data_IF_224365422569
#
_entry.id   IF_224365422569
#
_cell.length_a   1.000
_cell.length_b   1.000
_cell.length_c   1.000
_cell.angle_alpha   90.00
_cell.angle_beta   90.00
_cell.angle_gamma   90.00
#
_symmetry.space_group_name_H-M   'P 1'
#
loop_
_entity.id
_entity.type
_entity.pdbx_description
1 polymer ?
#
# COMPACT_ATOMS: atom_id res chain seq x y z
N UNK A 1 -35.78 -30.30 -9.19
CA UNK A 1 -34.65 -29.20 -9.98
C UNK A 1 -34.05 -28.30 -9.69
N UNK A 2 -33.89 -28.20 -8.14
CA UNK A 2 -33.50 -27.06 -7.15
C UNK A 2 -32.10 -27.23 -6.42
N UNK A 3 -31.56 -28.51 -7.05
CA UNK A 3 -29.77 -28.45 -6.81
C UNK A 3 -29.03 -28.11 -7.87
N UNK A 4 -29.22 -26.84 -9.06
CA UNK A 4 -28.70 -26.63 -9.61
C UNK A 4 -28.36 -25.33 -9.67
N UNK A 5 -28.74 -24.86 -8.80
CA UNK A 5 -28.85 -23.15 -8.43
C UNK A 5 -27.69 -23.30 -7.31
N UNK A 6 -27.68 -23.99 -6.60
CA UNK A 6 -26.70 -24.50 -5.42
C UNK A 6 -25.00 -24.53 -5.42
N UNK A 7 -25.21 -25.71 -6.19
CA UNK A 7 -23.90 -26.03 -7.67
C UNK A 7 -22.75 -24.83 -7.98
N UNK A 8 -23.43 -23.99 -8.76
CA UNK A 8 -23.12 -23.39 -9.54
C UNK A 8 -22.07 -21.85 -8.66
N UNK A 9 -22.09 -22.49 -7.68
CA UNK A 9 -21.06 -21.31 -7.04
C UNK A 9 -20.33 -21.90 -6.19
N UNK A 10 -18.78 -21.55 -6.33
CA UNK A 10 -17.94 -22.19 -5.73
C UNK A 10 -18.00 -21.90 -4.25
N UNK A 11 -18.22 -22.97 -3.40
CA UNK A 11 -18.14 -22.54 -2.07
C UNK A 11 -16.58 -22.23 -1.62
N UNK A 12 -15.86 -22.33 -2.52
CA UNK A 12 -14.26 -22.19 -1.58
C UNK A 12 -13.99 -20.61 -1.56
N UNK A 13 -13.35 -20.44 -0.62
CA UNK A 13 -12.79 -18.46 -0.32
C UNK A 13 -11.46 -18.42 -1.11
N UNK A 14 -11.14 -19.72 -2.44
CA UNK A 14 -9.88 -19.58 -3.15
C UNK A 14 -9.99 -18.71 -3.96
N UNK A 15 -10.73 -17.29 -3.95
CA UNK A 15 -10.53 -16.43 -5.22
C UNK A 15 -9.82 -15.04 -4.94
N UNK A 16 -8.88 -15.26 -3.81
CA UNK A 16 -8.23 -13.80 -3.84
C UNK A 16 -7.11 -13.86 -5.08
N UNK A 17 -6.94 -15.06 -5.61
CA UNK A 17 -6.01 -15.09 -6.91
C UNK A 17 -5.72 -14.43 -7.93
N UNK A 18 -4.92 -13.70 -8.44
CA UNK A 18 -5.37 -12.93 -9.87
C UNK A 18 -5.64 -14.28 -10.84
N UNK A 19 -6.54 -14.11 -11.55
CA UNK A 19 -6.34 -15.30 -12.77
C UNK A 19 -5.59 -16.46 -12.82
N UNK A 20 -5.94 -17.45 -12.89
CA UNK A 20 -5.57 -18.27 -13.43
C UNK A 20 -6.00 -18.89 -14.97
N UNK A 21 -5.04 -19.31 -15.65
CA UNK A 21 -5.16 -18.59 -17.14
C UNK A 21 -6.64 -19.74 -17.19
N UNK A 22 -7.77 -19.75 -17.77
CA UNK A 22 -9.32 -20.04 -18.41
C UNK A 22 -10.16 -19.45 -17.67
N UNK A 23 -10.77 -18.76 -16.20
CA UNK A 23 -11.57 -18.45 -15.45
C UNK A 23 -12.21 -17.08 -16.16
N UNK A 24 -13.02 -17.24 -16.82
CA UNK A 24 -14.20 -16.12 -16.82
C UNK A 24 -14.11 -15.34 -15.39
N UNK A 25 -13.59 -13.93 -15.81
CA UNK A 25 -13.77 -13.06 -14.35
C UNK A 25 -15.42 -13.05 -14.19
N UNK A 26 -15.66 -13.01 -13.13
CA UNK A 26 -17.41 -12.68 -12.71
C UNK A 26 -17.39 -11.30 -12.91
N UNK A 27 -18.32 -10.72 -14.07
CA UNK A 27 -18.30 -9.37 -13.69
C UNK A 27 -19.24 -9.29 -12.36
N UNK A 28 -19.26 -7.65 -12.20
CA UNK A 28 -20.26 -7.29 -11.73
C UNK A 28 -21.30 -7.44 -11.68
N UNK A 29 -22.08 -7.59 -12.60
CA UNK A 29 -23.46 -7.80 -13.11
C UNK A 29 -24.20 -9.15 -12.32
N UNK A 30 -23.16 -10.07 -13.05
CA UNK A 30 -23.28 -11.38 -12.54
C UNK A 30 -23.42 -11.52 -11.02
N UNK A 31 -22.58 -10.95 -10.44
CA UNK A 31 -22.48 -10.91 -8.79
C UNK A 31 -23.66 -9.80 -8.84
N UNK A 32 -24.13 -9.03 -8.75
CA UNK A 32 -25.77 -8.60 -8.53
C UNK A 32 -26.75 -9.49 -8.76
N UNK A 33 -26.50 -10.20 -9.87
CA UNK A 33 -27.88 -11.28 -10.37
C UNK A 33 -27.78 -12.39 -9.57
N UNK A 34 -27.07 -12.74 -8.58
CA UNK A 34 -25.99 -13.84 -7.73
C UNK A 34 -27.05 -13.48 -6.55
N UNK A 35 -26.49 -12.44 -5.77
CA UNK A 35 -27.55 -11.82 -4.80
C UNK A 35 -28.74 -11.98 -5.08
N UNK A 36 -29.37 -11.21 -6.10
CA UNK A 36 -30.74 -11.25 -6.57
C UNK A 36 -31.47 -12.52 -6.16
N UNK A 37 -30.73 -13.27 -7.04
CA UNK A 37 -31.25 -15.68 -7.02
C UNK A 37 -31.25 -15.31 -5.06
N UNK A 38 -30.12 -15.16 -4.42
CA UNK A 38 -29.92 -15.39 -3.12
C UNK A 38 -30.75 -15.17 -2.19
N UNK A 39 -31.11 -13.93 -2.16
CA UNK A 39 -32.30 -13.27 -1.78
C UNK A 39 -33.97 -13.79 -1.68
N UNK A 40 -34.03 -14.17 -3.23
CA UNK A 40 -35.15 -14.99 -3.91
C UNK A 40 -35.16 -16.55 -2.91
N UNK A 41 -34.14 -17.52 -3.27
CA UNK A 41 -33.92 -18.02 -2.63
C UNK A 41 -34.18 -18.27 -0.72
N UNK A 42 -33.52 -17.05 0.10
CA UNK A 42 -33.86 -17.19 1.27
C UNK A 42 -35.24 -17.12 1.83
N UNK A 43 -36.33 -16.53 0.71
CA UNK A 43 -38.16 -16.46 1.01
C UNK A 43 -38.39 -17.86 0.60
N UNK A 44 -37.61 -18.53 0.54
CA UNK A 44 -38.41 -20.12 0.58
C UNK A 44 -37.51 -21.18 1.76
N UNK A 45 -36.77 -20.97 2.25
CA UNK A 45 -35.70 -21.49 3.43
C UNK A 45 -35.85 -20.64 4.66
N UNK A 46 -37.24 -20.55 5.55
CA UNK A 46 -36.56 -19.96 7.03
C UNK A 46 -35.85 -20.54 7.76
N UNK A 47 -35.21 -19.94 9.02
CA UNK A 47 -34.00 -20.00 9.65
C UNK A 47 -34.80 -21.21 10.68
N UNK A 48 -36.28 -21.10 11.09
CA UNK A 48 -36.84 -22.13 11.68
C UNK A 48 -37.44 -23.61 10.89
N UNK A 49 -37.50 -23.45 9.80
CA UNK A 49 -37.81 -24.92 8.69
C UNK A 49 -36.54 -25.20 8.44
N UNK A 50 -35.85 -24.70 8.01
CA UNK A 50 -34.66 -25.23 7.22
C UNK A 50 -33.09 -24.68 7.73
N UNK A 51 -32.82 -24.99 9.03
CA UNK A 51 -31.64 -23.96 9.49
C UNK A 51 -30.50 -23.69 8.72
N UNK A 52 -30.19 -25.26 8.42
CA UNK A 52 -28.64 -25.29 7.68
C UNK A 52 -28.55 -25.07 5.96
N UNK A 53 -29.89 -25.14 5.76
CA UNK A 53 -29.87 -24.48 4.02
C UNK A 53 -30.13 -22.84 4.42
N UNK A 54 -30.81 -22.50 5.42
CA UNK A 54 -30.68 -20.67 5.72
C UNK A 54 -29.52 -20.53 6.19
N UNK A 55 -28.58 -21.25 6.38
CA UNK A 55 -27.48 -20.47 6.91
C UNK A 55 -26.09 -20.77 5.86
N UNK A 56 -26.07 -21.61 4.54
CA UNK A 56 -25.75 -21.84 3.56
C UNK A 56 -26.28 -20.61 2.87
N UNK A 57 -27.13 -20.23 2.58
CA UNK A 57 -27.70 -19.22 2.17
C UNK A 57 -26.94 -17.96 2.49
N UNK A 58 -27.11 -17.85 3.74
CA UNK A 58 -26.53 -16.62 4.51
C UNK A 58 -25.13 -16.52 3.94
N UNK A 59 -24.40 -17.37 3.91
CA UNK A 59 -22.68 -18.14 3.98
C UNK A 59 -22.97 -17.49 2.96
N UNK A 60 -23.05 -18.17 1.53
CA UNK A 60 -23.04 -17.33 -0.18
C UNK A 60 -23.62 -16.18 -0.08
N UNK A 61 -24.60 -15.55 0.64
CA UNK A 61 -25.38 -13.97 0.19
C UNK A 61 -24.53 -13.48 0.71
N UNK A 62 -22.95 -13.51 1.50
CA UNK A 62 -22.11 -12.55 2.21
C UNK A 62 -21.15 -12.87 1.06
N UNK A 63 -20.78 -13.72 0.63
CA UNK A 63 -19.25 -14.10 -0.66
C UNK A 63 -19.87 -13.06 -1.66
N UNK A 64 -21.53 -13.31 -2.38
CA UNK A 64 -21.58 -12.98 -3.56
C UNK A 64 -21.83 -11.07 -3.03
N UNK A 65 -22.12 -10.49 -1.53
CA UNK A 65 -22.07 -9.22 -1.55
C UNK A 65 -20.76 -8.91 -1.43
N UNK A 66 -19.45 -9.48 -0.74
CA UNK A 66 -18.42 -9.04 -0.49
C UNK A 66 -17.80 -8.96 -1.44
N UNK A 67 -17.77 -9.74 -2.95
CA UNK A 67 -16.95 -9.92 -4.24
C UNK A 67 -17.49 -8.61 -4.86
N UNK A 68 -18.67 -8.42 -4.43
CA UNK A 68 -19.39 -7.43 -5.20
C UNK A 68 -19.28 -5.93 -4.82
N UNK A 69 -18.92 -5.75 -3.64
CA UNK A 69 -18.58 -4.51 -2.86
C UNK A 69 -17.27 -4.08 -2.52
N UNK A 70 -15.94 -5.52 -2.96
CA UNK A 70 -14.88 -5.20 -3.35
C UNK A 70 -14.84 -4.26 -4.95
N UNK A 71 -15.51 -5.36 -5.96
CA UNK A 71 -15.40 -4.61 -7.51
C UNK A 71 -16.00 -3.31 -7.86
N UNK A 72 -16.76 -2.57 -6.91
CA UNK A 72 -17.70 -1.68 -6.97
C UNK A 72 -16.80 -0.60 -6.10
N UNK A 73 -16.26 -0.56 -5.36
CA UNK A 73 -15.52 -0.19 -3.71
C UNK A 73 -16.80 0.34 -3.06
N UNK A 74 -17.95 -0.33 -2.70
CA UNK A 74 -19.33 -0.16 -2.04
C UNK A 74 -19.02 -0.62 -0.64
N UNK A 75 -19.09 0.34 0.36
CA UNK A 75 -18.87 -0.18 1.60
C UNK A 75 -20.27 -0.74 2.32
N UNK A 76 -21.38 -0.56 2.03
CA UNK A 76 -22.91 -1.00 2.26
C UNK A 76 -22.91 -2.44 2.24
N UNK A 77 -22.45 -2.91 0.65
CA UNK A 77 -22.60 -4.16 0.37
C UNK A 77 -21.27 -5.00 1.16
N UNK A 78 -20.19 -4.25 1.53
CA UNK A 78 -19.43 -5.09 2.50
C UNK A 78 -20.45 -5.13 3.89
N UNK A 79 -20.96 -4.22 4.31
CA UNK A 79 -21.66 -4.45 5.85
C UNK A 79 -22.60 -5.47 5.89
N UNK A 80 -23.63 -5.35 4.36
CA UNK A 80 -24.70 -6.19 4.36
C UNK A 80 -24.12 -7.73 4.25
N UNK A 81 -22.49 -8.03 3.54
CA UNK A 81 -22.05 -9.29 3.56
C UNK A 81 -21.79 -9.79 5.24
N UNK A 82 -20.79 -8.49 6.06
CA UNK A 82 -20.52 -9.19 7.34
C UNK A 82 -21.92 -9.19 8.12
N UNK A 83 -23.11 -8.64 7.92
CA UNK A 83 -24.74 -8.86 8.07
C UNK A 83 -24.79 -10.55 8.45
N UNK A 84 -25.05 -10.47 6.86
CA UNK A 84 -24.89 -12.16 6.21
C UNK A 84 -24.26 -13.20 6.78
N UNK A 85 -22.90 -13.40 7.32
CA UNK A 85 -22.29 -14.20 7.59
C UNK A 85 -22.16 -14.12 9.13
N UNK A 86 -22.73 -12.84 10.23
CA UNK A 86 -23.16 -12.66 11.50
C UNK A 86 -24.42 -14.09 11.68
N UNK A 87 -25.55 -13.80 10.70
CA UNK A 87 -26.06 -14.72 10.41
C UNK A 87 -25.95 -15.73 10.36
N UNK A 88 -25.41 -16.38 9.43
CA UNK A 88 -25.02 -17.82 8.58
C UNK A 88 -24.74 -18.39 10.53
N UNK A 89 -23.53 -17.84 11.05
CA UNK A 89 -22.82 -18.19 12.59
C UNK A 89 -23.57 -18.27 13.87
N UNK A 90 -24.91 -17.56 13.47
CA UNK A 90 -26.14 -17.88 14.45
C UNK A 90 -26.45 -19.48 14.79
N UNK A 91 -26.18 -20.34 13.32
CA UNK A 91 -26.83 -21.40 13.20
C UNK A 91 -25.47 -22.65 13.22
N UNK A 92 -24.72 -22.17 12.19
CA UNK A 92 -23.11 -22.89 12.26
C UNK A 92 -22.35 -22.69 13.57
N UNK A 93 -22.35 -23.96 14.24
CA UNK A 93 -21.35 -24.07 15.68
C UNK A 93 -20.68 -24.43 15.40
N UNK A 94 -19.64 -24.31 16.36
CA UNK A 94 -18.46 -24.94 16.38
C UNK A 94 -18.61 -26.54 16.31
N UNK A 95 -19.95 -27.04 17.23
CA UNK A 95 -20.59 -28.00 17.91
C UNK A 95 -20.84 -29.22 16.83
N UNK A 96 -21.67 -28.45 15.85
CA UNK A 96 -22.60 -28.45 14.54
C UNK A 96 -22.15 -28.91 13.57
N UNK A 97 -21.38 -27.61 12.96
CA UNK A 97 -21.21 -27.32 11.50
C UNK A 97 -19.37 -27.18 11.52
N UNK A 98 -18.61 -27.66 12.35
CA UNK A 98 -16.69 -26.84 12.91
C UNK A 98 -16.46 -26.10 11.40
N UNK A 99 -16.59 -27.24 10.31
CA UNK A 99 -16.02 -26.84 8.73
C UNK A 99 -16.51 -25.45 8.76
N UNK A 100 -17.81 -25.61 8.27
CA UNK A 100 -18.46 -24.32 7.72
C UNK A 100 -18.64 -23.28 8.84
N UNK A 101 -18.61 -23.04 9.78
CA UNK A 101 -18.16 -22.35 11.31
C UNK A 101 -16.96 -21.75 10.56
N UNK A 102 -15.92 -22.68 10.75
CA UNK A 102 -14.56 -21.84 10.21
C UNK A 102 -15.22 -21.25 9.30
N UNK A 103 -15.25 -21.32 7.88
CA UNK A 103 -15.27 -21.11 6.81
C UNK A 103 -15.90 -19.76 6.29
N UNK A 104 -17.03 -19.95 7.25
CA UNK A 104 -17.84 -18.48 7.75
C UNK A 104 -17.18 -17.73 8.38
N UNK A 105 -16.23 -17.89 9.77
CA UNK A 105 -15.44 -16.67 10.22
C UNK A 105 -14.40 -16.59 9.67
N UNK A 106 -13.29 -17.59 9.00
CA UNK A 106 -13.08 -16.88 7.93
C UNK A 106 -13.15 -15.92 6.90
N UNK A 107 -14.47 -16.06 6.16
CA UNK A 107 -15.25 -15.02 5.06
C UNK A 107 -15.75 -13.52 6.50
N UNK A 108 -15.57 -13.82 6.93
CA UNK A 108 -16.20 -12.58 8.08
C UNK A 108 -15.17 -12.22 8.46
N UNK A 109 -14.20 -12.76 8.34
CA UNK A 109 -12.53 -12.10 8.93
C UNK A 109 -12.10 -11.16 7.66
N UNK A 110 -12.53 -11.59 6.78
CA UNK A 110 -12.07 -10.70 5.02
C UNK A 110 -13.13 -10.05 4.44
N UNK A 111 -14.20 -9.88 5.28
CA UNK A 111 -14.99 -8.80 4.63
C UNK A 111 -14.76 -7.48 5.88
N UNK A 112 -14.26 -7.81 7.24
CA UNK A 112 -14.14 -6.99 8.24
C UNK A 112 -13.02 -6.50 8.06
N UNK A 113 -11.86 -7.26 7.20
CA UNK A 113 -10.18 -6.78 7.02
C UNK A 113 -10.60 -5.72 5.87
N UNK A 114 -11.17 -5.68 4.88
CA UNK A 114 -11.73 -5.01 3.92
C UNK A 114 -11.97 -3.78 4.31
N UNK A 115 -12.89 -3.50 5.03
CA UNK A 115 -13.96 -2.44 5.29
C UNK A 115 -12.78 -2.11 6.57
N UNK A 116 -12.46 -2.67 7.60
CA UNK A 116 -11.13 -2.15 8.37
C UNK A 116 -9.93 -1.64 7.64
N UNK A 117 -10.10 -1.78 6.91
CA UNK A 117 -8.73 -0.84 6.07
C UNK A 117 -8.83 0.16 5.32
N UNK A 118 -10.48 0.40 5.15
CA UNK A 118 -10.95 2.04 4.34
C UNK A 118 -11.64 2.63 6.00
N UNK A 119 -11.42 2.36 7.35
CA UNK A 119 -11.39 2.94 7.71
C UNK A 119 -10.48 3.72 8.46
N UNK A 120 -10.38 4.77 9.15
CA UNK A 120 -9.51 5.28 10.55
C UNK A 120 -9.11 4.26 11.99
N UNK A 121 -9.97 3.65 12.22
CA UNK A 121 -9.67 3.06 13.42
C UNK A 121 -9.47 1.40 13.42
N UNK A 122 -8.94 1.40 14.23
CA UNK A 122 -8.12 -0.13 14.22
C UNK A 122 -9.92 -1.40 14.88
N UNK A 123 -10.87 -0.98 15.12
CA UNK A 123 -11.89 -1.77 15.70
C UNK A 123 -11.86 -3.01 15.00
N UNK A 124 -12.37 -2.68 13.76
CA UNK A 124 -12.47 -3.96 12.50
C UNK A 124 -11.52 -4.61 12.21
N UNK A 125 -10.43 -4.58 12.13
CA UNK A 125 -9.15 -4.86 11.84
C UNK A 125 -8.92 -6.01 13.13
N UNK A 126 -9.48 -5.58 14.38
CA UNK A 126 -8.64 -6.28 15.66
C UNK A 126 -10.39 -7.24 15.63
N UNK A 127 -11.68 -7.31 15.26
CA UNK A 127 -12.35 -8.23 14.81
C UNK A 127 -12.34 -9.20 13.71
N UNK A 128 -11.65 -9.11 12.90
CA UNK A 128 -10.91 -9.73 11.61
C UNK A 128 -9.78 -10.38 11.89
N UNK A 129 -8.62 -10.05 13.00
CA UNK A 129 -8.09 -11.04 13.48
C UNK A 129 -8.63 -11.37 14.09
N UNK A 130 -9.47 -11.67 15.35
CA UNK A 130 -10.24 -12.41 15.88
C UNK A 130 -11.01 -13.93 15.31
N UNK A 131 -11.83 -12.88 13.76
CA UNK A 131 -12.52 -13.79 13.23
C UNK A 131 -11.92 -15.34 12.21
N UNK A 132 -10.26 -14.81 12.02
CA UNK A 132 -9.23 -15.42 11.59
C UNK A 132 -8.97 -16.76 12.78
N UNK A 133 -8.81 -16.13 13.95
CA UNK A 133 -8.21 -16.88 14.94
C UNK A 133 -9.37 -18.13 15.26
N UNK A 134 -10.66 -17.42 15.31
CA UNK A 134 -11.60 -18.74 15.52
C UNK A 134 -11.56 -19.61 14.53
N UNK A 135 -11.32 -19.37 13.10
CA UNK A 135 -11.15 -20.07 12.34
C UNK A 135 -10.63 -21.29 12.32
N UNK A 136 -9.21 -20.77 12.73
CA UNK A 136 -7.78 -21.63 12.86
C UNK A 136 -8.19 -22.77 13.98
N UNK A 137 -9.09 -22.81 15.15
CA UNK A 137 -9.76 -23.69 15.89
C UNK A 137 -9.80 -25.06 14.96
N UNK A 138 -10.50 -25.36 14.44
CA UNK A 138 -11.37 -26.10 13.40
C UNK A 138 -10.27 -26.16 12.07
N UNK A 139 -9.88 -25.38 11.25
CA UNK A 139 -8.89 -25.21 10.40
C UNK A 139 -7.23 -25.72 11.12
N UNK A 140 -7.08 -27.14 10.71
CA UNK A 140 -5.91 -27.86 11.28
C UNK A 140 -5.03 -28.10 10.24
N UNK A 141 -3.37 -27.61 10.15
CA UNK A 141 -2.90 -28.66 8.97
C UNK A 141 -2.65 -29.66 8.11
N UNK A 142 -3.39 -31.07 9.40
CA UNK A 142 -3.28 -31.95 9.18
C UNK A 142 -5.04 -32.61 8.37
N UNK A 143 -5.40 -31.78 8.56
CA UNK A 143 -7.34 -32.34 8.23
C UNK A 143 -7.49 -31.20 7.04
N UNK A 144 -7.38 -30.04 6.85
CA UNK A 144 -7.46 -29.05 5.89
C UNK A 144 -6.59 -28.15 5.80
N UNK A 145 -4.95 -28.69 4.93
CA UNK A 145 -4.14 -27.81 5.05
C UNK A 145 -4.05 -26.47 3.96
N UNK A 146 -4.75 -26.68 3.18
CA UNK A 146 -5.42 -25.72 2.19
C UNK A 146 -5.70 -24.06 2.83
N UNK A 147 -6.55 -24.66 3.17
CA UNK A 147 -7.86 -23.35 4.19
C UNK A 147 -7.30 -22.81 5.41
N UNK A 148 -6.07 -24.01 5.94
CA UNK A 148 -5.54 -23.79 7.21
C UNK A 148 -4.71 -22.50 6.75
N UNK A 149 -3.80 -23.08 5.46
CA UNK A 149 -2.46 -21.92 5.43
C UNK A 149 -2.86 -20.59 4.31
N UNK A 150 -4.15 -20.92 3.95
CA UNK A 150 -5.09 -19.64 3.53
C UNK A 150 -5.20 -18.24 4.49
N UNK A 151 -5.70 -19.41 5.30
CA UNK A 151 -6.45 -18.54 6.76
C UNK A 151 -5.38 -18.05 7.51
N UNK A 152 -4.27 -18.63 7.82
CA UNK A 152 -3.14 -18.21 8.05
C UNK A 152 -2.39 -16.51 7.29
N UNK A 153 -2.39 -16.97 6.04
CA UNK A 153 -2.21 -15.91 5.58
C UNK A 153 -3.20 -14.86 5.11
N UNK A 154 -4.08 -14.66 5.73
CA UNK A 154 -5.35 -14.07 5.81
C UNK A 154 -5.26 -12.99 7.25
N UNK A 155 -5.03 -13.86 8.02
CA UNK A 155 -4.80 -13.25 9.39
C UNK A 155 -3.13 -12.80 9.58
N UNK A 156 -2.13 -13.07 8.61
CA UNK A 156 -0.84 -12.05 8.44
C UNK A 156 -0.97 -11.06 7.89
N UNK A 157 -2.44 -11.00 6.91
CA UNK A 157 -2.64 -9.70 6.43
C UNK A 157 -3.27 -8.63 7.05
N UNK A 158 -4.42 -9.52 7.58
CA UNK A 158 -4.61 -8.43 8.84
C UNK A 158 -4.41 -7.80 10.17
N UNK A 159 -3.36 -8.89 10.92
CA UNK A 159 -2.72 -8.49 11.60
C UNK A 159 -1.45 -7.18 10.98
N UNK A 160 -0.63 -7.34 9.94
CA UNK A 160 -0.28 -6.02 9.35
C UNK A 160 -0.57 -4.88 8.88
N UNK A 161 -2.18 -4.82 8.52
CA UNK A 161 -2.99 -3.87 8.22
C UNK A 161 -3.09 -3.04 9.80
N UNK A 162 -3.24 -4.28 10.83
CA UNK A 162 -3.31 -3.54 12.42
C UNK A 162 -2.34 -2.89 13.01
N UNK A 163 -1.36 -3.79 12.63
CA UNK A 163 0.09 -3.42 12.73
C UNK A 163 0.82 -2.04 12.40
N UNK A 164 0.20 -1.68 11.47
CA UNK A 164 0.52 -0.59 10.58
C UNK A 164 -0.11 0.38 11.22
N UNK A 165 -0.89 0.37 11.98
CA UNK A 165 -2.02 1.87 12.66
C UNK A 165 -1.34 1.75 14.43
N UNK A 166 -0.67 1.03 15.14
CA UNK A 166 -0.33 0.86 15.97
C UNK A 166 1.04 1.27 15.85
N UNK A 167 1.73 1.70 17.02
CA UNK A 167 2.85 2.22 17.41
C UNK A 167 4.27 1.18 17.85
N UNK A 168 3.46 -0.25 18.30
CA UNK A 168 4.34 -1.62 18.75
C UNK A 168 4.61 -1.80 17.35
N UNK A 169 5.59 -2.57 17.55
CA UNK A 169 6.08 -4.05 16.82
C UNK A 169 4.89 -5.59 16.64
N UNK A 170 4.68 -5.96 18.36
CA UNK A 170 4.28 -7.01 18.31
C UNK A 170 2.93 -7.26 17.41
N UNK A 171 2.12 -6.57 16.80
CA UNK A 171 1.18 -6.85 15.40
C UNK A 171 1.85 -7.60 14.37
N UNK A 172 3.10 -6.84 14.24
CA UNK A 172 4.00 -7.17 12.38
C UNK A 172 4.75 -8.17 12.92
N UNK A 173 5.22 -8.43 14.02
CA UNK A 173 5.77 -9.92 14.77
C UNK A 173 4.71 -10.87 14.13
N UNK A 174 3.21 -10.94 14.97
CA UNK A 174 2.39 -12.02 14.42
C UNK A 174 2.30 -11.92 13.29
N UNK A 175 2.17 -11.15 12.76
CA UNK A 175 1.79 -10.79 11.12
C UNK A 175 2.80 -11.79 10.20
N UNK A 176 4.06 -11.63 10.70
CA UNK A 176 5.61 -12.60 9.84
C UNK A 176 5.10 -13.90 10.39
N UNK A 177 4.78 -14.27 11.39
CA UNK A 177 4.96 -15.35 12.11
C UNK A 177 3.74 -15.98 11.45
N UNK A 178 2.76 -15.62 11.25
CA UNK A 178 1.30 -16.14 10.67
C UNK A 178 1.95 -16.59 9.17
N UNK A 179 2.64 -15.77 7.89
CA UNK A 179 2.92 -15.30 7.15
C UNK A 179 4.00 -16.77 6.79
N UNK A 180 4.91 -17.18 7.69
CA UNK A 180 5.66 -18.40 8.01
C UNK A 180 4.83 -19.71 8.19
N UNK A 181 4.17 -19.68 8.91
CA UNK A 181 2.95 -20.79 9.18
C UNK A 181 2.09 -21.08 8.07
N UNK A 182 1.54 -20.07 6.90
CA UNK A 182 0.94 -20.54 5.43
C UNK A 182 2.07 -21.42 4.74
N UNK A 183 3.34 -20.82 4.42
CA UNK A 183 4.50 -20.94 3.50
C UNK A 183 4.90 -22.43 3.97
N UNK A 184 4.76 -22.88 5.03
CA UNK A 184 4.73 -24.46 5.56
C UNK A 184 4.00 -25.28 4.40
N UNK A 185 2.75 -25.16 4.35
CA UNK A 185 2.16 -26.18 3.22
C UNK A 185 1.95 -25.05 1.98
N UNK A 186 1.73 -23.92 1.96
CA UNK A 186 2.38 -22.72 0.35
C UNK A 186 3.81 -22.97 -0.15
N UNK A 187 3.46 -23.99 -1.06
CA UNK A 187 5.16 -24.38 -1.22
C UNK A 187 5.42 -23.80 -2.71
N UNK A 188 6.26 -23.14 -2.90
CA UNK A 188 6.64 -23.15 -4.35
C UNK A 188 5.89 -23.89 -5.56
N UNK A 189 6.65 -25.50 -4.89
CA UNK A 189 5.99 -26.63 -6.02
C UNK A 189 4.68 -27.16 -6.01
N UNK A 190 3.74 -27.08 -4.47
CA UNK A 190 2.42 -26.96 -4.66
C UNK A 190 1.60 -26.27 -5.18
N UNK A 191 1.91 -24.75 -4.67
CA UNK A 191 0.67 -22.94 -5.07
C UNK A 191 1.63 -22.04 -5.41
N UNK A 192 2.19 -22.30 -6.73
CA UNK A 192 3.38 -21.10 -6.93
C UNK A 192 2.99 -19.39 -7.00
N UNK A 193 2.00 -19.79 -7.20
CA UNK A 193 1.57 -18.44 -6.89
C UNK A 193 0.69 -17.93 -6.13
N UNK A 194 0.42 -18.89 -5.08
CA UNK A 194 -0.13 -18.55 -3.79
C UNK A 194 1.31 -18.49 -2.65
N UNK A 195 2.02 -19.21 -2.75
CA UNK A 195 3.73 -18.97 -2.47
C UNK A 195 4.02 -17.62 -2.54
N UNK A 196 3.94 -17.16 -3.97
CA UNK A 196 4.67 -15.78 -4.22
C UNK A 196 4.06 -14.63 -3.70
N UNK A 197 2.42 -14.50 -3.43
CA UNK A 197 1.90 -13.50 -3.08
C UNK A 197 1.87 -14.15 -1.40
N UNK A 198 2.26 -14.97 -0.41
CA UNK A 198 2.64 -15.17 0.56
C UNK A 198 3.64 -14.73 0.91
N UNK A 199 4.70 -14.49 -0.08
CA UNK A 199 6.47 -14.27 0.09
C UNK A 199 5.88 -12.60 -0.28
N UNK A 200 5.70 -11.93 -0.77
CA UNK A 200 5.14 -10.70 -0.63
C UNK A 200 4.77 -9.73 -0.26
N UNK A 201 3.58 -10.53 0.64
CA UNK A 201 3.37 -9.81 2.04
C UNK A 201 3.61 -9.89 3.00
N UNK A 202 4.58 -11.02 3.40
CA UNK A 202 5.75 -11.74 4.20
C UNK A 202 6.75 -10.26 4.28
N UNK A 203 7.31 -9.91 3.02
CA UNK A 203 8.30 -8.97 2.78
C UNK A 203 7.48 -7.48 3.42
N UNK A 204 6.37 -7.22 2.79
CA UNK A 204 5.34 -6.07 3.30
C UNK A 204 5.61 -5.97 4.78
N UNK A 205 5.53 -7.04 5.63
CA UNK A 205 5.31 -7.30 7.08
C UNK A 205 6.95 -6.51 7.46
N UNK A 206 7.81 -7.77 7.06
CA UNK A 206 9.45 -7.63 7.28
C UNK A 206 9.78 -6.25 7.35
N UNK A 207 9.51 -5.88 6.33
CA UNK A 207 9.59 -3.92 5.58
C UNK A 207 9.16 -3.01 6.63
N UNK A 208 7.89 -3.33 7.20
CA UNK A 208 6.74 -2.06 8.46
C UNK A 208 7.94 -2.79 9.52
N UNK A 209 8.16 -4.01 10.13
CA UNK A 209 8.59 -4.28 11.40
C UNK A 209 10.20 -3.18 11.06
N UNK A 210 10.61 -3.28 9.77
CA UNK A 210 12.17 -3.06 9.77
C UNK A 210 12.20 -1.31 9.82
N UNK A 211 11.09 -0.88 9.45
CA UNK A 211 11.37 0.60 9.67
C UNK A 211 10.91 1.16 10.97
N UNK A 212 10.74 0.03 11.98
CA UNK A 212 10.39 0.55 12.98
C UNK A 212 11.69 0.47 14.18
N UNK A 213 12.51 -0.38 13.57
CA UNK A 213 13.92 -0.72 14.52
C UNK A 213 14.74 0.16 13.65
N UNK A 214 16.01 -0.16 14.66
CA UNK A 214 16.96 0.37 13.79
C UNK A 214 18.21 -0.59 13.45
N UNK A 215 17.80 -1.86 13.27
CA UNK A 215 18.68 -3.01 12.90
C UNK A 215 17.85 -3.08 11.40
N UNK A 216 18.87 -3.73 10.64
CA UNK A 216 18.73 -4.01 9.14
C UNK A 216 18.17 -5.49 9.11
N UNK A 217 18.23 -5.93 10.30
CA UNK A 217 18.05 -7.55 9.94
C UNK A 217 16.50 -7.64 9.02
N UNK A 218 15.68 -7.28 9.48
CA UNK A 218 14.02 -7.59 8.94
C UNK A 218 14.29 -6.60 7.19
N UNK A 219 14.56 -5.62 7.39
CA UNK A 219 14.61 -4.85 5.99
C UNK A 219 15.54 -6.07 5.01
N UNK A 220 16.58 -7.14 5.70
CA UNK A 220 17.09 -7.58 4.77
C UNK A 220 16.45 -9.35 4.63
N UNK A 221 15.83 -9.44 5.24
CA UNK A 221 14.73 -10.46 5.15
C UNK A 221 13.68 -10.55 4.33
N UNK A 222 12.92 -8.70 4.23
CA UNK A 222 12.11 -8.17 3.48
C UNK A 222 12.21 -8.27 1.82
N UNK A 223 13.77 -7.88 1.39
CA UNK A 223 14.90 -7.69 0.38
C UNK A 223 14.73 -9.51 -0.27
N UNK A 224 15.09 -10.52 0.50
CA UNK A 224 14.94 -11.96 0.30
C UNK A 224 13.64 -12.15 -0.16
N UNK A 225 12.22 -11.78 1.13
CA UNK A 225 11.18 -12.35 0.74
C UNK A 225 11.23 -12.02 -0.64
N UNK A 226 10.90 -10.77 -1.26
CA UNK A 226 10.31 -9.92 -2.68
C UNK A 226 11.17 -11.12 -3.58
N UNK A 227 12.49 -11.02 -3.40
CA UNK A 227 13.42 -11.65 -4.16
C UNK A 227 12.81 -13.09 -4.46
N UNK A 228 12.21 -13.82 -3.66
CA UNK A 228 11.73 -15.14 -3.69
C UNK A 228 10.43 -14.83 -4.35
N UNK A 229 9.47 -13.54 -3.86
CA UNK A 229 8.41 -13.92 -4.58
C UNK A 229 8.55 -13.40 -6.11
N UNK A 230 9.44 -12.67 -6.31
CA UNK A 230 9.27 -12.29 -8.45
C UNK A 230 10.32 -13.36 -8.51
N UNK A 231 10.36 -14.79 -8.17
CA UNK A 231 10.57 -15.90 -9.06
C UNK A 231 9.29 -16.63 -9.71
N UNK A 232 8.25 -15.67 -9.25
CA UNK A 232 6.84 -16.69 -9.39
C UNK A 232 5.91 -15.77 -10.03
N UNK A 233 5.71 -13.96 -9.55
CA UNK A 233 5.59 -13.10 -10.21
C UNK A 233 6.38 -12.61 -10.95
N UNK A 234 5.39 -12.65 -12.46
CA UNK A 234 6.67 -12.61 -13.22
C UNK A 234 5.89 -11.66 -14.65
N UNK A 235 6.63 -11.16 -15.38
CA UNK A 235 6.24 -9.52 -16.30
C UNK A 235 5.14 -10.57 -16.82
N UNK A 236 5.35 -11.20 -17.50
CA UNK A 236 4.50 -12.23 -18.66
C UNK A 236 3.01 -12.29 -18.60
N UNK A 237 3.02 -13.14 -16.88
CA UNK A 237 1.81 -12.96 -16.21
C UNK A 237 0.81 -12.05 -15.48
N UNK A 238 1.52 -11.17 -14.69
CA UNK A 238 0.85 -10.14 -14.24
C UNK A 238 1.37 -9.29 -13.97
N UNK A 239 1.99 -8.44 -14.72
CA UNK A 239 2.92 -6.88 -15.06
C UNK A 239 2.71 -6.28 -13.95
N UNK A 240 1.38 -5.55 -13.50
CA UNK A 240 1.00 -4.53 -12.37
C UNK A 240 1.99 -5.06 -10.57
N UNK A 241 1.50 -6.76 -10.68
CA UNK A 241 2.02 -7.31 -9.89
C UNK A 241 3.19 -7.75 -9.56
N UNK A 242 3.71 -7.62 -10.28
CA UNK A 242 5.28 -7.78 -10.83
C UNK A 242 6.12 -6.42 -10.25
N UNK A 243 5.44 -5.29 -10.98
CA UNK A 243 5.83 -3.99 -11.17
C UNK A 243 5.96 -3.86 -9.67
N UNK A 244 4.66 -4.04 -8.86
CA UNK A 244 4.52 -3.80 -7.35
C UNK A 244 5.38 -4.00 -6.47
N UNK A 245 5.62 -5.59 -6.56
CA UNK A 245 6.81 -6.11 -6.11
C UNK A 245 8.11 -5.51 -6.44
N UNK A 246 8.70 -5.50 -7.07
CA UNK A 246 9.77 -4.30 -7.38
C UNK A 246 9.82 -3.56 -6.63
N UNK A 247 8.49 -2.44 -6.71
CA UNK A 247 8.77 -1.28 -6.07
C UNK A 247 9.04 -1.30 -4.82
N UNK A 248 8.35 -2.28 -4.50
CA UNK A 248 8.41 -2.54 -2.51
C UNK A 248 9.74 -3.34 -2.51
N UNK A 249 10.74 -4.16 -2.90
CA UNK A 249 11.84 -4.62 -3.05
C UNK A 249 12.39 -3.23 -3.36
N UNK A 250 12.55 -2.69 -4.00
CA UNK A 250 13.23 -1.18 -4.33
C UNK A 250 13.22 0.07 -3.34
N UNK A 251 11.62 0.13 -2.49
CA UNK A 251 12.02 0.76 -0.85
C UNK A 251 12.74 -0.13 0.41
N UNK A 252 12.59 -1.47 0.15
CA UNK A 252 13.41 -1.92 1.19
C UNK A 252 14.93 -1.76 0.88
N UNK A 253 14.96 -2.03 -0.38
CA UNK A 253 16.18 -1.60 -0.61
C UNK A 253 16.93 -0.56 -0.81
N UNK A 254 16.12 0.70 -0.49
CA UNK A 254 16.66 2.00 0.13
C UNK A 254 17.02 2.22 1.04
N UNK A 255 15.77 1.97 1.79
CA UNK A 255 16.02 1.90 3.21
C UNK A 255 17.26 0.83 4.30
N UNK A 256 17.60 0.08 3.58
CA UNK A 256 18.85 -0.81 3.52
C UNK A 256 19.80 0.11 3.10
N UNK A 257 20.06 0.95 1.71
CA UNK A 257 20.89 1.29 1.42
C UNK A 257 21.04 2.81 2.66
N UNK A 258 20.34 3.16 3.27
CA UNK A 258 20.42 4.39 4.20
C UNK A 258 20.84 4.20 5.05
N UNK A 259 20.77 3.16 5.69
CA UNK A 259 21.15 2.63 7.36
C UNK A 259 22.30 2.01 7.15
N UNK A 260 22.94 1.39 6.23
CA UNK A 260 24.19 0.77 6.05
C UNK A 260 25.24 1.78 5.02
N UNK A 261 24.67 2.53 4.56
CA UNK A 261 26.13 3.28 4.26
C UNK A 261 26.25 2.78 2.59
N UNK A 262 25.58 2.04 2.23
CA UNK A 262 26.15 1.59 1.00
C UNK A 262 25.66 1.43 -0.14
N UNK A 263 26.11 2.11 -0.64
CA UNK A 263 25.99 2.21 -2.33
C UNK A 263 25.07 1.27 -3.26
N UNK A 264 25.36 0.10 -2.98
CA UNK A 264 25.19 -0.97 -4.14
C UNK A 264 23.58 -0.95 -3.61
N UNK A 265 22.77 -1.05 -2.45
CA UNK A 265 21.22 -1.26 -2.51
C UNK A 265 20.62 -0.18 -3.28
N UNK A 266 20.72 1.18 -3.03
CA UNK A 266 20.82 1.91 -3.33
C UNK A 266 20.57 2.01 -5.23
N UNK A 267 21.97 1.62 -5.98
CA UNK A 267 22.46 1.48 -7.06
C UNK A 267 21.06 -0.24 -7.30
N UNK A 268 20.90 -0.70 -7.28
CA UNK A 268 19.51 -1.93 -6.67
C UNK A 268 18.47 -1.16 -6.77
N UNK A 269 18.49 -0.13 -5.47
CA UNK A 269 16.97 0.28 -5.78
C UNK A 269 16.83 1.03 -6.78
N UNK A 270 17.44 1.64 -7.91
CA UNK A 270 17.02 2.27 -8.18
C UNK A 270 16.60 1.62 -9.89
N UNK A 271 17.57 0.61 -9.96
CA UNK A 271 17.19 -0.63 -10.93
C UNK A 271 15.98 -0.79 -10.82
N UNK A 272 15.49 -1.39 -9.66
CA UNK A 272 13.73 -1.81 -8.95
C UNK A 272 12.89 -1.18 -9.44
N UNK A 273 13.24 0.24 -9.17
CA UNK A 273 11.95 0.98 -9.62
C UNK A 273 12.05 1.45 -10.91
N UNK A 274 13.45 1.47 -11.87
CA UNK A 274 13.19 1.47 -13.32
C UNK A 274 12.56 0.56 -14.10
N UNK A 275 12.61 -0.64 -13.45
CA UNK A 275 11.91 -1.75 -14.10
C UNK A 275 10.35 -1.91 -14.07
N UNK A 276 10.06 -1.63 -12.45
CA UNK A 276 8.83 -1.11 -12.20
C UNK A 276 7.73 -0.28 -13.09
N UNK A 277 9.05 0.63 -13.39
CA UNK A 277 8.12 2.42 -14.04
C UNK A 277 7.47 1.78 -15.37
N UNK A 278 8.33 0.82 -16.08
CA UNK A 278 8.08 -0.01 -17.21
C UNK A 278 6.53 -0.19 -17.74
N UNK A 279 6.13 -1.29 -16.64
CA UNK A 279 4.67 -1.79 -16.54
C UNK A 279 3.99 -0.92 -15.61
N UNK A 280 3.86 0.20 -15.20
CA UNK A 280 2.56 1.08 -14.82
C UNK A 280 2.19 2.17 -15.81
N UNK A 281 1.19 1.56 -16.19
CA UNK A 281 0.53 2.38 -17.07
C UNK A 281 0.21 4.05 -16.35
N UNK A 282 0.77 4.78 -16.41
CA UNK A 282 -0.05 6.30 -16.34
C UNK A 282 -1.21 6.53 -16.62
N UNK A 283 -1.63 6.44 -17.62
CA UNK A 283 -2.87 6.29 -17.23
C UNK A 283 -3.88 5.60 -16.38
N UNK A 284 -3.61 4.30 -16.28
CA UNK A 284 -4.44 3.06 -15.20
C UNK A 284 -3.81 3.16 -14.52
N UNK A 285 -2.83 3.33 -13.61
CA UNK A 285 -2.01 3.49 -12.18
C UNK A 285 -1.48 4.52 -11.59
N UNK A 286 -1.89 5.92 -12.56
CA UNK A 286 -0.93 7.04 -12.21
C UNK A 286 -0.40 7.42 -10.65
N UNK A 287 -1.44 7.07 -9.86
CA UNK A 287 -0.67 7.01 -8.51
C UNK A 287 0.46 5.92 -7.87
N UNK A 288 0.51 4.97 -8.31
CA UNK A 288 1.55 4.15 -8.24
C UNK A 288 2.97 4.03 -8.91
N UNK A 289 2.67 4.69 -10.35
CA UNK A 289 3.70 5.43 -11.39
C UNK A 289 4.30 6.48 -10.34
N UNK A 290 3.58 7.77 -10.04
CA UNK A 290 4.01 8.85 -9.23
C UNK A 290 4.75 8.14 -8.06
N UNK A 291 4.17 7.76 -7.13
CA UNK A 291 4.98 7.15 -5.99
C UNK A 291 6.36 6.26 -6.66
N UNK A 292 6.06 5.88 -7.12
CA UNK A 292 7.35 5.06 -7.84
C UNK A 292 8.65 5.90 -8.25
N UNK A 293 8.15 6.69 -9.30
CA UNK A 293 8.73 8.07 -9.43
C UNK A 293 9.58 8.81 -8.41
N UNK A 294 8.63 9.44 -7.92
CA UNK A 294 9.14 9.68 -5.93
C UNK A 294 10.10 9.28 -5.37
N UNK A 295 9.93 7.76 -5.06
CA UNK A 295 10.80 6.98 -4.74
C UNK A 295 12.29 6.91 -5.55
N UNK A 296 12.38 6.71 -6.94
CA UNK A 296 13.24 6.66 -7.41
C UNK A 296 14.54 8.11 -7.55
N UNK A 297 13.71 8.88 -7.84
CA UNK A 297 14.25 10.56 -7.12
C UNK A 297 14.57 10.27 -5.84
N UNK A 298 14.08 10.10 -4.08
CA UNK A 298 14.95 9.69 -3.12
C UNK A 298 16.29 8.60 -3.48
N UNK A 299 15.69 7.33 -4.29
CA UNK A 299 17.52 6.75 -4.58
C UNK A 299 18.06 7.53 -5.18
N UNK A 300 18.22 7.94 -6.31
CA UNK A 300 19.17 8.95 -6.88
C UNK A 300 19.63 10.04 -6.12
N UNK A 301 18.72 10.72 -5.64
CA UNK A 301 19.19 11.81 -4.82
C UNK A 301 20.30 11.25 -3.45
N UNK A 302 19.75 10.65 -2.71
CA UNK A 302 20.79 9.56 -1.79
C UNK A 302 22.08 9.11 -2.54
N UNK A 303 22.12 8.58 -3.85
CA UNK A 303 23.36 8.50 -4.90
C UNK A 303 24.19 9.43 -4.63
N UNK A 304 23.24 11.15 -5.30
CA UNK A 304 24.04 12.21 -5.74
C UNK A 304 24.92 12.09 -4.80
N UNK A 305 23.62 12.44 -3.57
CA UNK A 305 25.07 13.23 -2.08
C UNK A 305 26.07 12.01 -1.64
N UNK A 306 26.04 11.22 -2.16
CA UNK A 306 27.53 10.29 -1.59
C UNK A 306 28.50 10.40 -2.69
N UNK A 307 28.36 10.13 -3.83
CA UNK A 307 28.96 10.41 -4.73
C UNK A 307 29.52 11.67 -5.81
N UNK A 308 28.56 12.95 -5.26
CA UNK A 308 28.84 14.40 -5.58
C UNK A 308 28.57 14.68 -7.32
N UNK A 309 27.43 13.31 -7.68
CA UNK A 309 26.97 13.05 -8.36
C UNK A 309 25.95 14.19 -9.30
N UNK A 310 26.33 15.30 -9.97
CA UNK A 310 25.25 16.58 -10.24
C UNK A 310 24.18 15.65 -11.14
N UNK A 311 24.95 14.88 -11.95
CA UNK A 311 23.91 14.31 -13.07
C UNK A 311 22.87 13.31 -11.94
N UNK A 312 22.75 12.50 -11.29
CA UNK A 312 21.60 11.99 -10.31
C UNK A 312 21.17 12.84 -10.02
N UNK A 313 21.28 13.95 -9.14
CA UNK A 313 20.79 14.55 -8.53
C UNK A 313 19.71 15.12 -9.77
N UNK A 314 20.48 16.25 -11.11
CA UNK A 314 19.03 16.57 -11.82
C UNK A 314 17.98 15.63 -12.71
N UNK A 315 18.76 13.96 -13.04
CA UNK A 315 17.86 12.89 -12.64
C UNK A 315 16.77 12.71 -11.80
N UNK A 316 17.03 13.16 -10.20
CA UNK A 316 15.73 13.02 -9.19
C UNK A 316 15.12 14.36 -9.32
N UNK A 317 15.65 15.57 -9.48
CA UNK A 317 14.54 16.45 -10.04
C UNK A 317 13.79 16.33 -10.78
N UNK A 318 13.82 15.45 -12.53
CA UNK A 318 13.10 15.14 -13.38
C UNK A 318 12.15 14.25 -12.58
N UNK A 319 12.85 12.90 -11.73
CA UNK A 319 11.52 11.83 -11.38
C UNK A 319 10.28 12.92 -10.37
N UNK A 320 11.04 13.63 -10.01
CA UNK A 320 9.95 14.36 -9.14
C UNK A 320 8.95 15.52 -9.11
N UNK A 321 9.62 16.15 -10.54
CA UNK A 321 8.74 16.63 -11.54
C UNK A 321 7.37 16.04 -11.80
N UNK A 322 8.34 14.66 -12.68
CA UNK A 322 7.09 13.69 -13.20
C UNK A 322 6.22 13.47 -12.48
N UNK A 323 6.92 13.06 -10.75
CA UNK A 323 5.59 12.38 -10.19
C UNK A 323 4.66 13.52 -9.98
N UNK A 324 5.05 14.71 -9.53
CA UNK A 324 3.97 15.97 -9.20
C UNK A 324 2.81 15.93 -10.61
N UNK A 325 3.30 15.72 -12.07
CA UNK A 325 2.11 15.65 -13.03
C UNK A 325 0.83 14.94 -12.77
N UNK A 326 1.16 13.66 -12.09
CA UNK A 326 0.15 12.85 -11.46
C UNK A 326 -0.38 12.89 -9.58
N UNK A 327 0.56 12.97 -9.20
CA UNK A 327 0.24 13.46 -7.79
C UNK A 327 -0.14 15.03 -7.68
N UNK A 328 -1.25 14.98 -7.39
CA UNK A 328 -1.76 16.56 -7.53
C UNK A 328 -2.45 16.38 -5.94
N UNK A 329 -2.11 17.89 -6.00
CA UNK A 329 -2.66 18.68 -5.02
C UNK A 329 -4.06 17.94 -4.62
N UNK A 330 -5.34 18.72 -5.34
CA UNK A 330 -6.52 18.22 -5.11
C UNK A 330 -6.63 16.76 -4.91
N UNK A 331 -6.11 15.50 -5.23
CA UNK A 331 -6.08 14.22 -4.72
C UNK A 331 -5.22 13.61 -3.90
N UNK A 332 -4.29 14.15 -3.67
CA UNK A 332 -3.21 13.33 -2.93
C UNK A 332 -2.12 14.66 -2.06
N UNK A 333 -3.02 15.31 -1.64
CA UNK A 333 -2.01 16.46 -0.97
C UNK A 333 -0.82 16.30 0.37
N UNK A 334 -1.13 14.97 1.15
CA UNK A 334 0.27 14.91 1.70
C UNK A 334 1.36 14.41 0.72
N UNK A 335 0.91 13.38 -0.10
CA UNK A 335 1.92 12.60 -1.05
C UNK A 335 2.59 14.01 -1.77
N UNK A 336 1.55 14.57 -2.64
CA UNK A 336 2.05 16.13 -3.84
C UNK A 336 3.00 17.13 -2.55
N UNK A 337 2.90 17.49 -1.48
CA UNK A 337 3.33 18.16 -0.40
C UNK A 337 5.05 17.07 0.03
N UNK A 338 4.76 16.15 0.28
CA UNK A 338 6.05 15.38 0.66
C UNK A 338 6.98 15.19 -0.83
N UNK A 339 6.01 14.90 -1.62
CA UNK A 339 7.10 15.55 -3.39
C UNK A 339 7.54 16.83 -3.41
N UNK A 340 6.94 17.60 -3.11
CA UNK A 340 7.71 18.89 -3.57
C UNK A 340 8.79 19.23 -2.58
N UNK A 341 8.26 19.01 -1.30
CA UNK A 341 9.82 18.80 -0.46
C UNK A 341 10.68 18.05 -0.49
N UNK A 342 10.77 16.47 -1.09
CA UNK A 342 12.36 16.31 -2.05
C UNK A 342 12.49 17.00 -3.00
N UNK A 343 11.56 17.69 -4.08
CA UNK A 343 11.89 18.20 -5.10
C UNK A 343 12.40 19.69 -4.74
N UNK A 344 12.01 20.44 -3.73
CA UNK A 344 12.95 21.22 -2.77
C UNK A 344 14.64 21.15 -2.40
N UNK A 345 14.49 19.85 -1.95
CA UNK A 345 15.85 19.51 -1.54
C UNK A 345 16.64 19.19 -2.24
N UNK A 346 16.42 18.53 -3.42
CA UNK A 346 17.33 18.29 -4.71
C UNK A 346 17.56 19.71 -5.22
N UNK A 347 16.85 20.20 -5.64
CA UNK A 347 16.78 21.67 -6.05
C UNK A 347 17.98 22.54 -5.25
N UNK A 348 17.78 22.41 -3.84
CA UNK A 348 18.67 23.22 -2.75
C UNK A 348 20.18 22.34 -2.75
N UNK A 349 20.55 20.93 -3.10
CA UNK A 349 21.28 20.90 -3.29
C UNK A 349 22.32 20.86 -4.61
N UNK A 350 21.68 21.22 -5.89
CA UNK A 350 22.11 21.51 -6.86
C UNK A 350 22.20 23.59 -7.25
N UNK A 351 21.77 23.93 -6.03
CA UNK A 351 21.55 25.49 -5.43
C UNK A 351 22.75 25.68 -4.94
N UNK A 352 23.55 24.47 -3.94
CA UNK A 352 24.81 24.60 -3.54
C UNK A 352 26.21 24.94 -4.57
N UNK A 353 26.02 24.56 -5.68
CA UNK A 353 26.93 24.84 -6.52
C UNK A 353 26.74 26.51 -7.15
N UNK A 354 28.42 26.96 -7.38
CA UNK A 354 28.45 28.33 -7.86
C UNK A 354 27.38 28.90 -8.54
N UNK A 355 26.98 28.41 -9.58
CA UNK A 355 26.03 28.58 -10.61
C UNK A 355 24.46 28.87 -10.00
N UNK A 356 24.22 28.29 -9.30
CA UNK A 356 22.91 27.86 -8.32
C UNK A 356 21.84 28.90 -8.55
N UNK A 357 21.92 29.86 -8.31
CA UNK A 357 20.59 30.84 -7.86
C UNK A 357 19.53 30.58 -8.31
N UNK A 358 19.22 29.73 -9.74
CA UNK A 358 17.82 29.88 -10.49
C UNK A 358 17.16 28.67 -9.58
N UNK A 359 17.99 27.45 -9.14
CA UNK A 359 18.06 26.28 -8.40
C UNK A 359 17.21 26.59 -6.87
N UNK A 360 18.02 27.64 -6.34
CA UNK A 360 17.38 28.12 -5.07
C UNK A 360 16.20 28.57 -4.98
N UNK A 361 15.98 29.53 -5.94
CA UNK A 361 14.81 30.06 -6.20
C UNK A 361 13.56 29.02 -6.30
N UNK A 362 14.03 28.48 -7.50
CA UNK A 362 13.07 27.27 -7.34
C UNK A 362 12.68 26.28 -6.34
N UNK A 363 13.77 26.11 -5.20
CA UNK A 363 13.94 25.52 -3.93
C UNK A 363 13.16 26.12 -3.19
N UNK A 364 12.51 27.20 -2.91
CA UNK A 364 12.16 28.11 -2.17
C UNK A 364 10.74 28.05 -2.73
N UNK A 365 10.25 27.86 -4.13
CA UNK A 365 9.35 28.12 -4.32
C UNK A 365 8.47 26.92 -4.11
N UNK A 366 9.04 25.74 -3.98
CA UNK A 366 8.41 24.35 -3.55
C UNK A 366 8.20 24.29 -2.21
N UNK A 367 9.51 24.83 -1.27
CA UNK A 367 9.14 24.50 -0.13
C UNK A 367 7.71 25.22 0.69
N UNK A 368 7.77 26.65 -0.10
CA UNK A 368 6.35 27.42 0.33
C UNK A 368 5.11 26.53 -0.17
N UNK A 369 5.21 26.02 -0.99
CA UNK A 369 4.25 24.71 -1.43
C UNK A 369 4.11 24.12 -0.91
N UNK A 370 4.86 23.36 -0.42
CA UNK A 370 4.68 22.15 0.56
C UNK A 370 4.22 22.55 2.10
N UNK A 371 5.00 23.60 2.53
CA UNK A 371 4.55 24.14 3.95
C UNK A 371 2.91 24.75 3.86
N UNK A 372 2.47 24.91 3.31
CA UNK A 372 1.09 25.65 3.02
C UNK A 372 0.34 23.86 3.40
N UNK A 373 0.59 22.98 2.74
CA UNK A 373 -0.05 21.70 3.42
C UNK A 373 0.02 21.27 4.51
N UNK A 374 1.60 20.99 4.43
CA UNK A 374 1.83 20.95 5.71
C UNK A 374 1.07 21.45 7.36
N UNK A 375 1.34 22.92 7.14
CA UNK A 375 0.41 23.98 8.35
C UNK A 375 -0.61 23.39 8.29
N UNK A 376 -2.10 23.46 7.12
CA UNK A 376 -3.32 22.48 7.02
C UNK A 376 -3.10 21.46 7.59
N UNK A 377 -2.24 20.28 7.53
CA UNK A 377 -2.74 19.29 8.02
C UNK A 377 -2.11 19.56 9.54
N UNK A 378 -1.48 20.55 9.96
CA UNK A 378 -0.38 19.77 11.48
C UNK A 378 0.40 18.76 11.64
N UNK A 379 1.29 19.06 10.26
CA UNK A 379 2.31 18.08 10.21
C UNK A 379 3.61 18.16 10.85
N UNK A 380 3.11 18.72 12.24
CA UNK A 380 4.60 19.36 12.56
C UNK A 380 5.91 19.07 12.20
N UNK A 381 6.44 17.64 12.05
CA UNK A 381 7.53 17.23 12.02
C UNK A 381 8.51 17.41 10.44
N UNK A 382 7.29 17.69 9.51
CA UNK A 382 7.37 18.12 8.29
C UNK A 382 7.60 19.47 8.21
N UNK A 383 6.90 20.44 8.79
CA UNK A 383 6.47 22.15 8.53
C UNK A 383 8.36 22.60 9.27
N UNK A 384 8.91 21.73 10.76
CA UNK A 384 9.86 21.93 11.18
C UNK A 384 11.38 22.18 10.36
N UNK A 385 11.47 21.03 9.39
CA UNK A 385 12.25 20.27 8.36
C UNK A 385 12.52 20.77 7.12
N UNK A 386 11.00 20.89 6.90
CA UNK A 386 10.84 22.10 5.44
C UNK A 386 11.06 23.70 5.94
N UNK A 387 11.31 24.13 6.89
CA UNK A 387 11.40 25.45 7.18
C UNK A 387 13.41 26.06 7.26
N UNK A 388 13.56 24.59 8.02
CA UNK A 388 14.91 24.65 8.44
C UNK A 388 15.69 25.52 6.76
N UNK A 389 15.36 23.76 6.22
CA UNK A 389 15.52 23.75 4.49
C UNK A 389 15.55 25.00 3.79
N UNK A 390 14.36 25.48 3.94
CA UNK A 390 13.68 26.98 2.90
C UNK A 390 14.72 28.01 3.37
N UNK A 391 14.89 28.28 5.01
CA UNK A 391 15.89 29.45 5.25
C UNK A 391 17.27 29.45 4.62
N UNK A 392 17.64 27.82 4.55
CA UNK A 392 18.97 27.77 4.40
C UNK A 392 18.95 28.06 2.93
N UNK A 393 17.89 27.87 1.91
CA UNK A 393 17.87 28.37 0.82
C UNK A 393 17.87 29.57 0.70
N UNK A 394 16.71 30.67 1.27
CA UNK A 394 16.83 32.20 1.67
C UNK A 394 18.34 32.51 1.67
N UNK A 395 19.12 32.34 2.83
CA UNK A 395 20.69 32.49 3.15
C UNK A 395 21.56 32.27 1.89
N UNK A 396 21.70 31.41 1.40
CA UNK A 396 22.73 31.00 0.09
C UNK A 396 22.13 32.15 -1.12
N UNK A 397 20.86 31.88 -1.12
CA UNK A 397 20.59 33.17 -2.14
C UNK A 397 21.34 34.59 -2.21
N UNK A 398 20.66 35.04 -0.77
CA UNK A 398 21.09 36.31 -0.07
C UNK A 398 22.46 36.51 -0.19
N UNK A 399 23.34 35.57 -0.15
CA UNK A 399 24.48 35.57 0.12
C UNK A 399 25.61 35.51 -1.58
N UNK A 400 24.82 35.04 -2.34
CA UNK A 400 25.04 35.16 -3.62
C UNK A 400 23.98 36.28 -4.57
N UNK A 401 23.13 37.27 -4.40
CA UNK A 401 22.89 38.61 -4.84
C UNK A 401 23.64 39.24 -4.61
N UNK A 402 24.38 39.64 -5.73
CA UNK A 402 25.37 40.86 -6.04
C UNK A 402 24.64 42.28 -5.09
N UNK A 403 25.51 42.24 -4.16
CA UNK A 403 25.07 43.96 -3.40
C UNK A 403 24.77 44.74 -4.39
N UNK A 404 23.57 45.38 -4.90
CA UNK A 404 23.24 46.41 -5.62
C UNK A 404 23.85 47.80 -4.68
N UNK A 405 24.77 48.13 -5.43
CA UNK A 405 25.55 49.44 -4.11
C UNK A 405 24.00 50.33 -4.62
N UNK A 406 23.90 50.94 -3.33
CA UNK A 406 22.42 51.72 -2.94
C UNK A 406 23.09 53.69 -4.37
N UNK A 407 22.64 53.23 -5.37
CA UNK A 407 22.77 54.27 -6.29
C UNK A 407 22.81 55.61 -5.37
N UNK A 408 24.18 56.26 -5.31
CA UNK A 408 24.54 57.41 -4.72
C UNK A 408 23.15 58.74 -5.24
N UNK A 409 22.94 59.28 -4.14
CA UNK A 409 21.50 60.15 -4.37
C UNK A 409 22.07 61.22 -5.74
N UNK A 410 21.61 61.00 -6.57
CA UNK A 410 21.29 62.08 -7.91
C UNK A 410 21.13 63.66 -6.74
N UNK A 411 22.32 64.01 -6.88
CA UNK A 411 22.06 65.60 -6.84
C UNK A 411 20.02 65.88 -6.71
N UNK A 412 20.13 66.57 -5.24
CA UNK A 412 18.74 66.69 -5.34
C UNK A 412 19.23 68.41 -5.49
N UNK A 413 19.78 68.70 -5.74
CA UNK A 413 20.01 70.42 -6.32
C UNK A 413 19.64 71.11 -7.61
N UNK A 414 18.46 70.85 -8.21
CA UNK A 414 18.05 71.49 -9.27
C UNK A 414 16.57 71.57 -9.35
N UNK A 415 15.81 72.04 -8.26
CA UNK A 415 14.31 72.34 -8.17
C UNK A 415 13.67 73.21 -7.13
N UNK A 416 14.41 74.60 -6.86
CA UNK A 416 13.50 75.70 -6.57
C UNK A 416 13.25 76.55 -7.84
N UNK A 417 11.35 76.58 -7.69
CA UNK A 417 11.21 77.71 -8.76
C UNK A 417 11.46 78.89 -7.98
N UNK A 418 12.08 79.98 -8.52
CA UNK A 418 12.04 81.26 -8.45
C UNK A 418 10.76 82.30 -8.24
N UNK A 419 10.81 82.62 -6.85
CA UNK A 419 10.01 83.47 -6.44
C UNK A 419 9.75 83.43 -4.78
#
# INVERSE_FOLDING_TARGET
MDNAVLSRFPTTAADDTPLSEGGRQITPARLAEAVTALREAQRRYSRERAPLEWAMLQSNLGNALRRLGERLNDNERIVEAIAAYRGALEVYTRSRSPLEWAMTQNNLGAALRILGERDTGTARLQESVDAYRQALYEYRPERVPLDWAMTQHNLGAALRSLGERETGTARLEEAVAAYHQALRVRTRQRAPLDWAMTQGNLGNALAALGERETGTQHLREAVSAYREALREHRRDRGPLVWARTLSNLGNALSSLGEREEEANWLREAVTAYREALKEYPRERAPLDWAMTQNNLGNALSRLGERDNGVGRMEEAVQCYREALEECRYDRAPMQWAMTQNNLGNALLRLGEGESGMTQLEAAIATYNDALAVFVAASAIHYIEVCWENRDRAIALLAERRPRTNPTKPADAAALLPSL
#
